data_IF_323548897486
#
_entry.id   IF_323548897486
#
_cell.length_a   1.000
_cell.length_b   1.000
_cell.length_c   1.000
_cell.angle_alpha   90.00
_cell.angle_beta   90.00
_cell.angle_gamma   90.00
#
_symmetry.space_group_name_H-M   'P 1'
#
loop_
_entity.id
_entity.type
_entity.pdbx_description
1 polymer ?
#
# COMPACT_ATOMS: atom_id res chain seq x y z
N UNK A 1 -12.65 4.14 -18.06
CA UNK A 1 -12.81 3.38 -17.41
C UNK A 1 -13.77 3.40 -15.96
N UNK A 2 -14.52 2.68 -15.55
CA UNK A 2 -15.42 3.14 -14.54
C UNK A 2 -14.68 2.95 -13.19
N UNK A 3 -15.05 3.98 -12.46
CA UNK A 3 -14.82 3.99 -10.84
C UNK A 3 -15.26 2.51 -10.31
N UNK A 4 -14.48 2.47 -9.26
CA UNK A 4 -15.15 1.05 -8.58
C UNK A 4 -14.47 1.72 -6.87
N UNK A 5 -15.83 0.86 -6.18
CA UNK A 5 -15.57 1.45 -4.88
C UNK A 5 -15.63 -0.03 -3.80
N UNK A 6 -15.31 0.55 -3.00
CA UNK A 6 -14.63 -1.00 -1.84
C UNK A 6 -14.51 -0.08 -0.34
N UNK A 7 -13.51 -1.07 0.18
CA UNK A 7 -13.38 -0.96 1.69
C UNK A 7 -12.17 -1.16 2.02
N UNK A 8 -11.05 -0.59 2.97
CA UNK A 8 -9.93 -0.59 3.79
C UNK A 8 -9.86 -1.64 4.52
N UNK A 9 -9.52 -2.82 4.57
CA UNK A 9 -9.85 -3.93 5.71
C UNK A 9 -11.27 -4.57 5.67
N UNK A 10 -11.38 -5.18 6.97
CA UNK A 10 -12.21 -6.07 7.29
C UNK A 10 -13.31 -5.02 7.90
N UNK A 11 -14.11 -4.65 7.94
CA UNK A 11 -15.46 -4.01 8.62
C UNK A 11 -15.90 -5.25 9.73
N UNK A 12 -16.17 -4.20 10.76
CA UNK A 12 -16.71 -4.60 12.12
C UNK A 12 -17.99 -5.68 11.73
N UNK A 13 -19.09 -4.87 11.15
CA UNK A 13 -20.57 -6.02 10.58
C UNK A 13 -19.78 -7.13 9.76
N UNK A 14 -18.57 -7.17 8.94
CA UNK A 14 -18.29 -8.70 8.30
C UNK A 14 -17.94 -9.87 9.31
N UNK A 15 -16.70 -8.93 10.43
CA UNK A 15 -16.44 -9.63 11.45
C UNK A 15 -17.22 -10.10 12.28
N UNK A 16 -18.02 -9.61 12.45
CA UNK A 16 -19.15 -10.20 13.32
C UNK A 16 -20.35 -10.70 12.85
N UNK A 17 -20.91 -10.51 11.59
CA UNK A 17 -21.83 -11.29 10.96
C UNK A 17 -21.56 -12.25 9.66
N UNK A 18 -20.14 -12.41 9.29
CA UNK A 18 -20.03 -13.21 8.73
C UNK A 18 -18.94 -14.22 8.51
N UNK A 19 -17.55 -13.33 8.76
CA UNK A 19 -16.35 -14.16 9.08
C UNK A 19 -15.44 -13.36 9.60
N UNK A 20 -14.34 -14.54 10.47
CA UNK A 20 -12.64 -13.26 10.46
C UNK A 20 -11.89 -13.92 9.46
N UNK A 21 -12.12 -14.48 8.40
CA UNK A 21 -11.27 -14.87 7.57
C UNK A 21 -11.41 -13.80 6.69
N UNK A 22 -10.19 -13.02 6.48
CA UNK A 22 -9.98 -12.30 4.91
C UNK A 22 -10.49 -12.59 3.49
N UNK A 23 -10.01 -14.04 3.47
CA UNK A 23 -10.55 -14.95 2.08
C UNK A 23 -12.05 -14.82 2.05
N UNK A 24 -12.74 -14.91 2.49
CA UNK A 24 -13.99 -14.74 2.59
C UNK A 24 -14.44 -13.21 2.59
N UNK A 25 -13.95 -11.87 2.99
CA UNK A 25 -14.35 -10.84 2.59
C UNK A 25 -14.82 -10.68 0.79
N UNK A 26 -14.28 -10.76 -0.04
CA UNK A 26 -14.30 -10.81 -1.63
C UNK A 26 -15.72 -11.13 -2.11
N UNK A 27 -16.57 -12.00 -1.46
CA UNK A 27 -17.65 -12.99 -1.87
C UNK A 27 -19.05 -12.18 -1.12
N UNK A 28 -18.94 -11.86 0.05
CA UNK A 28 -19.34 -10.66 0.79
C UNK A 28 -19.68 -9.19 0.38
N UNK A 29 -18.09 -8.77 0.24
CA UNK A 29 -18.26 -7.24 -0.61
C UNK A 29 -19.08 -7.84 -2.33
N UNK A 30 -18.94 -8.40 -3.09
CA UNK A 30 -19.54 -8.74 -4.06
C UNK A 30 -20.79 -8.05 -3.97
N UNK A 31 -21.58 -9.82 -2.98
CA UNK A 31 -22.64 -9.65 -2.40
C UNK A 31 -23.48 -8.05 -2.16
N UNK A 32 -23.03 -7.20 -1.46
CA UNK A 32 -22.97 -5.83 -1.04
C UNK A 32 -23.11 -4.80 -1.72
N UNK A 33 -22.77 -5.67 -3.44
CA UNK A 33 -22.47 -4.25 -4.06
C UNK A 33 -21.30 -3.43 -4.43
N UNK A 34 -19.76 -3.49 -3.85
CA UNK A 34 -19.16 -3.25 -3.48
C UNK A 34 -18.11 -3.90 -4.93
N UNK A 35 -17.01 -3.41 -5.30
CA UNK A 35 -16.09 -3.78 -6.36
C UNK A 35 -14.08 -4.05 -6.28
N UNK A 36 -14.13 -3.48 -4.88
CA UNK A 36 -12.87 -3.60 -4.28
C UNK A 36 -12.38 -3.69 -2.71
N UNK A 37 -11.21 -3.93 -2.65
CA UNK A 37 -10.93 -4.43 -1.25
C UNK A 37 -9.64 -4.17 -1.31
N UNK A 38 -9.22 -3.40 0.07
CA UNK A 38 -7.65 -3.47 0.16
C UNK A 38 -7.31 -4.18 1.44
N UNK A 39 -6.26 -4.96 0.93
CA UNK A 39 -5.62 -5.97 2.48
C UNK A 39 -5.06 -4.92 3.23
N UNK A 40 -5.19 -5.25 4.48
CA UNK A 40 -4.39 -4.47 5.57
C UNK A 40 -2.90 -4.87 5.82
N UNK A 41 -2.42 -4.55 5.61
CA UNK A 41 -0.97 -4.84 6.45
C UNK A 41 -0.03 -4.25 7.46
N UNK A 42 -0.82 -2.76 8.10
CA UNK A 42 -0.36 -1.66 9.18
C UNK A 42 0.58 -2.49 10.09
N UNK A 43 0.47 -3.51 10.93
CA UNK A 43 1.29 -4.01 11.36
C UNK A 43 2.49 -5.52 11.20
N UNK A 44 2.41 -5.09 9.62
CA UNK A 44 3.41 -5.78 8.87
C UNK A 44 2.71 -6.77 8.21
N UNK A 45 3.55 -7.53 6.83
CA UNK A 45 2.92 -8.56 5.90
C UNK A 45 2.95 -9.68 7.34
N UNK A 46 1.92 -10.39 7.44
CA UNK A 46 1.78 -11.70 8.49
C UNK A 46 1.49 -12.32 7.44
N UNK A 47 0.67 -12.42 6.15
CA UNK A 47 -0.05 -13.16 5.39
C UNK A 47 0.95 -14.33 4.57
N UNK A 48 0.41 -15.58 5.26
CA UNK A 48 1.61 -16.20 4.44
C UNK A 48 0.99 -16.90 2.82
N UNK A 49 1.59 -17.42 1.90
CA UNK A 49 1.08 -17.48 0.63
C UNK A 49 0.08 -18.28 0.64
N UNK A 50 -0.56 -19.19 0.69
CA UNK A 50 -1.25 -19.87 1.04
C UNK A 50 -2.29 -19.03 1.30
N UNK A 51 -2.92 -18.38 2.06
CA UNK A 51 -4.26 -17.59 2.49
C UNK A 51 -3.97 -16.15 1.18
N UNK A 52 -2.83 -15.87 0.79
CA UNK A 52 -2.82 -15.11 0.26
C UNK A 52 -3.48 -15.36 -1.33
N UNK A 53 -2.75 -16.46 -1.69
CA UNK A 53 -3.72 -16.97 -3.09
C UNK A 53 -4.70 -17.23 -2.72
N UNK A 54 -5.31 -17.86 -1.86
CA UNK A 54 -6.91 -17.60 -1.23
C UNK A 54 -7.45 -16.59 -1.74
N UNK A 55 -6.92 -15.52 -1.05
CA UNK A 55 -7.41 -14.30 -1.30
C UNK A 55 -8.00 -14.26 -2.68
N UNK A 56 -6.85 -14.45 -3.21
CA UNK A 56 -7.24 -13.41 -4.88
C UNK A 56 -7.78 -14.75 -5.84
N UNK A 57 -7.64 -15.77 -5.31
CA UNK A 57 -8.69 -16.68 -5.88
C UNK A 57 -10.31 -16.22 -5.92
N UNK A 58 -10.54 -16.15 -4.37
CA UNK A 58 -11.66 -15.54 -4.10
C UNK A 58 -12.21 -14.10 -4.85
N UNK A 59 -11.25 -13.23 -4.95
CA UNK A 59 -11.59 -12.12 -5.16
C UNK A 59 -11.86 -12.11 -6.78
N UNK A 60 -11.00 -13.13 -7.81
CA UNK A 60 -10.73 -12.90 -9.43
C UNK A 60 -12.50 -13.31 -9.64
N UNK A 61 -12.96 -14.60 -8.48
CA UNK A 61 -14.19 -15.40 -8.61
C UNK A 61 -15.00 -14.35 -8.26
N UNK A 62 -15.12 -13.41 -7.77
CA UNK A 62 -16.45 -12.32 -7.02
C UNK A 62 -16.03 -11.42 -7.81
N UNK A 63 -14.95 -10.70 -8.68
CA UNK A 63 -14.88 -10.04 -9.15
C UNK A 63 -14.72 -8.36 -8.64
N UNK A 64 -13.88 -9.18 -7.81
CA UNK A 64 -13.40 -7.45 -6.47
C UNK A 64 -12.23 -7.86 -7.15
N UNK A 65 -11.83 -6.25 -7.03
CA UNK A 65 -10.20 -5.54 -7.19
C UNK A 65 -9.71 -5.65 -5.96
N UNK A 66 -8.21 -5.83 -6.00
CA UNK A 66 -7.17 -6.16 -4.94
C UNK A 66 -6.17 -4.93 -5.25
N UNK A 67 -6.18 -3.73 -3.77
CA UNK A 67 -4.84 -3.54 -3.45
C UNK A 67 -4.30 -4.33 -1.80
N UNK A 68 -3.29 -3.60 -1.81
CA UNK A 68 -2.70 -3.64 -0.16
C UNK A 68 -2.12 -2.30 0.09
N UNK A 69 -2.47 -2.24 1.45
CA UNK A 69 -1.72 -0.94 2.26
C UNK A 69 -0.44 -1.95 3.10
N UNK A 70 0.55 -1.49 2.78
CA UNK A 70 1.84 -1.57 3.34
C UNK A 70 1.87 -1.64 4.94
N UNK A 71 2.94 -1.89 5.59
CA UNK A 71 3.05 -1.51 7.03
C UNK A 71 3.31 -0.02 7.15
N UNK A 72 2.65 0.14 8.39
CA UNK A 72 3.15 2.08 8.90
C UNK A 72 4.46 1.96 8.99
N UNK A 73 5.30 1.33 9.59
CA UNK A 73 6.78 0.89 9.62
C UNK A 73 7.44 2.06 8.65
N UNK A 74 7.09 2.13 7.34
CA UNK A 74 7.66 2.61 5.73
C UNK A 74 8.50 4.21 6.49
N UNK A 75 9.18 4.52 6.40
CA UNK A 75 9.93 5.54 6.73
C UNK A 75 10.77 5.83 5.61
N UNK A 76 10.15 6.80 4.38
CA UNK A 76 10.83 7.16 3.04
C UNK A 76 12.03 8.54 3.69
N UNK A 77 11.42 9.34 4.60
CA UNK A 77 11.89 10.61 4.88
C UNK A 77 13.32 10.12 5.92
N UNK A 78 13.59 8.75 5.81
CA UNK A 78 14.48 8.72 7.15
C UNK A 78 15.62 8.33 6.37
N UNK A 79 17.32 9.14 6.71
CA UNK A 79 18.35 9.08 6.04
C UNK A 79 19.17 7.92 6.63
N UNK A 80 18.43 6.99 7.79
CA UNK A 80 19.11 6.12 8.36
C UNK A 80 19.54 5.11 7.48
N UNK A 81 20.40 4.33 7.04
CA UNK A 81 20.89 3.34 6.59
C UNK A 81 19.86 1.81 6.87
N UNK A 82 19.53 1.90 8.25
CA UNK A 82 19.44 0.39 8.71
C UNK A 82 17.52 0.85 8.70
N UNK A 83 17.14 1.84 8.49
CA UNK A 83 15.97 2.33 8.74
C UNK A 83 15.64 2.18 7.34
N UNK A 84 16.56 2.42 6.31
CA UNK A 84 15.97 2.22 4.41
C UNK A 84 16.08 0.92 4.42
N UNK A 85 17.14 0.00 4.98
CA UNK A 85 16.99 -1.11 4.21
C UNK A 85 15.87 -1.73 4.57
N UNK A 86 15.08 -1.27 6.44
CA UNK A 86 14.06 -1.84 6.92
C UNK A 86 12.47 -1.55 5.80
N UNK A 87 12.88 -0.29 5.51
CA UNK A 87 11.44 0.08 4.92
C UNK A 87 11.66 -0.70 3.14
N UNK A 88 12.89 -1.17 2.53
CA UNK A 88 12.50 -1.79 1.43
C UNK A 88 12.29 -3.28 1.72
N UNK A 89 12.76 -3.86 2.79
CA UNK A 89 12.14 -4.91 3.09
C UNK A 89 10.63 -4.69 3.67
N UNK A 90 10.17 -4.00 3.75
CA UNK A 90 8.68 -3.94 4.10
C UNK A 90 7.74 -3.67 2.96
N UNK A 91 8.22 -3.06 1.96
CA UNK A 91 8.06 -2.69 0.67
C UNK A 91 7.61 -3.94 -0.18
N UNK A 92 8.98 -4.49 -0.26
CA UNK A 92 9.10 -5.73 -0.81
C UNK A 92 8.33 -6.66 -0.56
N UNK A 93 8.08 -6.73 0.73
CA UNK A 93 7.44 -7.98 1.14
C UNK A 93 6.17 -7.85 0.74
N UNK A 94 5.57 -6.31 0.90
CA UNK A 94 4.11 -6.21 0.50
C UNK A 94 3.84 -6.38 -0.88
N UNK A 95 5.01 -6.31 -1.79
CA UNK A 95 5.21 -6.40 -3.06
C UNK A 95 4.39 -7.67 -3.87
N UNK A 96 5.54 -8.60 -2.41
CA UNK A 96 5.28 -10.00 -2.95
C UNK A 96 3.85 -10.69 -2.67
N UNK A 97 3.27 -10.23 -0.92
CA UNK A 97 1.68 -10.82 -1.18
C UNK A 97 0.83 -10.05 -1.52
N UNK A 98 0.85 -8.35 -2.48
CA UNK A 98 -0.05 -8.37 -3.24
C UNK A 98 0.65 -9.29 -4.75
N UNK A 99 1.64 -9.94 -5.07
CA UNK A 99 1.61 -10.43 -6.36
C UNK A 99 0.48 -11.99 -5.65
N UNK A 100 1.43 -12.93 -4.86
CA UNK A 100 0.20 -13.81 -4.34
C UNK A 100 -1.33 -13.81 -4.45
N UNK A 101 -1.57 -12.68 -4.39
CA UNK A 101 -3.21 -12.08 -4.32
C UNK A 101 -3.73 -11.69 -5.70
N UNK A 102 -2.92 -11.68 -6.48
CA UNK A 102 -2.89 -11.09 -8.03
C UNK A 102 -3.18 -9.22 -7.56
N UNK A 103 -3.15 -8.55 -6.74
CA UNK A 103 -3.31 -7.35 -6.49
C UNK A 103 -1.89 -6.06 -6.56
N UNK A 104 -2.27 -5.44 -8.23
CA UNK A 104 -2.30 -4.62 -8.79
C UNK A 104 -1.26 -3.23 -7.97
N UNK A 105 -1.70 -3.11 -7.27
CA UNK A 105 -0.94 -1.93 -6.22
C UNK A 105 -0.98 -2.27 -4.79
N UNK A 106 0.40 -1.68 -3.87
CA UNK A 106 0.50 -1.41 -3.06
C UNK A 106 0.76 -0.11 -1.74
N UNK A 107 0.03 0.38 -1.33
CA UNK A 107 -0.23 2.05 -0.61
C UNK A 107 1.14 1.59 0.03
N UNK A 108 1.57 2.81 0.28
CA UNK A 108 2.70 3.09 1.18
C UNK A 108 2.45 4.71 2.18
N UNK A 109 3.08 4.44 3.45
CA UNK A 109 3.06 6.01 3.61
C UNK A 109 4.51 7.19 3.59
N UNK A 110 4.80 8.17 3.13
CA UNK A 110 6.12 8.74 3.07
C UNK A 110 6.89 8.60 4.51
N UNK A 111 6.34 8.59 5.88
CA UNK A 111 6.43 8.78 6.91
C UNK A 111 6.63 9.89 7.21
N UNK A 112 7.61 10.31 8.84
CA UNK A 112 7.83 11.52 9.40
C UNK A 112 8.72 12.67 8.90
N UNK A 113 8.75 13.83 8.90
CA UNK A 113 9.98 14.53 8.90
C UNK A 113 11.18 14.61 9.52
N UNK A 114 11.12 13.66 10.62
CA UNK A 114 12.45 13.71 11.19
C UNK A 114 12.95 15.10 11.78
N UNK A 115 12.12 16.13 11.96
CA UNK A 115 12.66 17.23 12.37
C UNK A 115 13.62 18.19 11.24
N UNK A 116 13.10 17.57 10.08
CA UNK A 116 13.66 18.59 8.99
C UNK A 116 12.84 19.70 8.18
N UNK A 117 13.11 20.64 7.37
CA UNK A 117 11.97 20.63 6.72
C UNK A 117 11.71 20.23 5.78
N UNK A 118 10.21 20.05 5.66
CA UNK A 118 9.64 19.62 4.06
C UNK A 118 10.76 19.20 3.18
N UNK A 119 11.30 20.39 2.16
CA UNK A 119 12.14 20.07 1.11
C UNK A 119 13.04 19.24 1.60
N UNK A 120 14.33 18.99 2.61
CA UNK A 120 14.92 18.36 2.92
C UNK A 120 14.42 16.84 3.13
N UNK A 121 13.56 16.49 3.53
CA UNK A 121 12.86 15.33 3.90
C UNK A 121 11.99 14.44 2.77
N UNK A 122 11.99 15.70 1.83
CA UNK A 122 11.61 14.96 0.26
C UNK A 122 12.79 14.46 -0.43
N UNK A 123 13.52 15.14 -0.32
CA UNK A 123 14.57 14.83 -1.31
C UNK A 123 15.35 13.43 -1.05
N UNK A 124 15.34 13.11 0.07
CA UNK A 124 15.89 11.99 1.30
C UNK A 124 14.99 10.89 0.69
N UNK A 125 13.48 11.51 0.93
CA UNK A 125 12.22 10.53 0.66
C UNK A 125 12.67 10.26 -1.18
N UNK A 126 12.76 10.49 -2.24
CA UNK A 126 12.43 10.69 -3.70
C UNK A 126 14.05 9.68 -3.91
N UNK A 127 15.17 9.75 -2.96
CA UNK A 127 16.55 8.81 -2.95
C UNK A 127 16.37 7.79 -2.24
N UNK A 128 15.45 7.51 -1.16
CA UNK A 128 15.04 6.30 -0.84
C UNK A 128 13.75 5.43 -1.59
N UNK A 129 12.76 6.07 -2.40
CA UNK A 129 11.58 5.38 -3.31
C UNK A 129 12.49 5.20 -4.11
N UNK A 130 13.85 5.51 -5.02
CA UNK A 130 13.97 5.06 -6.04
C UNK A 130 15.04 3.76 -5.67
N UNK A 131 15.73 3.70 -4.72
CA UNK A 131 16.11 2.52 -3.95
C UNK A 131 15.09 1.89 -3.59
N UNK A 132 13.96 1.95 -3.26
CA UNK A 132 12.85 0.83 -3.25
C UNK A 132 12.78 0.25 -4.64
N UNK A 133 12.08 1.18 -5.44
CA UNK A 133 11.71 0.44 -6.96
C UNK A 133 12.92 -0.12 -7.74
N UNK A 134 14.11 -0.22 -7.39
CA UNK A 134 15.19 -0.65 -7.79
C UNK A 134 15.37 -2.48 -6.92
N UNK A 135 15.18 -2.04 -5.90
CA UNK A 135 15.13 -3.73 -5.15
C UNK A 135 13.81 -4.38 -5.44
N UNK A 136 12.54 -3.72 -6.06
CA UNK A 136 11.47 -4.03 -6.49
C UNK A 136 11.80 -4.72 -7.94
N UNK A 137 12.57 -3.74 -8.55
CA UNK A 137 12.68 -4.17 -9.37
C UNK A 137 13.57 -5.88 -9.69
N UNK A 138 14.76 -5.92 -9.03
CA UNK A 138 15.51 -7.12 -8.41
C UNK A 138 14.88 -7.88 -8.46
N UNK A 139 13.38 -7.66 -7.43
CA UNK A 139 12.84 -9.20 -7.08
C UNK A 139 12.02 -9.26 -8.05
N UNK A 140 11.35 -8.95 -9.14
CA UNK A 140 10.34 -9.28 -10.26
C UNK A 140 9.25 -8.66 -9.67
N UNK A 141 9.04 -7.55 -9.24
CA UNK A 141 7.74 -6.97 -9.10
C UNK A 141 7.56 -5.75 -9.50
N UNK A 142 8.15 -5.67 -10.73
CA UNK A 142 8.13 -3.95 -11.67
C UNK A 142 6.84 -4.19 -12.52
N UNK A 143 5.66 -4.97 -12.26
CA UNK A 143 4.47 -5.20 -12.15
C UNK A 143 3.72 -4.44 -11.21
N UNK A 144 4.07 -4.32 -10.00
CA UNK A 144 3.50 -3.69 -8.85
C UNK A 144 3.64 -2.04 -8.78
N UNK A 145 2.59 -1.71 -8.94
CA UNK A 145 1.80 -0.22 -8.63
C UNK A 145 2.52 0.24 -7.55
N UNK A 146 3.42 1.45 -6.58
CA UNK A 146 3.52 1.71 -5.74
C UNK A 146 2.46 2.70 -4.90
N UNK A 147 2.00 3.16 -4.35
CA UNK A 147 0.77 4.68 -4.24
C UNK A 147 1.33 5.02 -3.15
N UNK A 148 2.20 6.04 -3.29
CA UNK A 148 2.08 6.94 -2.00
C UNK A 148 1.44 7.66 -1.53
N UNK A 149 0.71 7.91 -0.04
CA UNK A 149 -0.11 8.31 -0.02
C UNK A 149 -0.09 9.74 0.55
N UNK A 150 -1.22 10.40 0.77
CA UNK A 150 -1.39 11.67 1.13
C UNK A 150 -1.42 11.77 2.77
N UNK A 151 -0.55 12.20 3.34
CA UNK A 151 -0.65 12.72 5.34
C UNK A 151 -1.34 13.76 5.49
N UNK A 152 -2.07 13.51 6.78
CA UNK A 152 -2.92 14.82 7.37
C UNK A 152 -2.43 15.46 8.44
N UNK A 153 -0.94 15.03 8.78
CA UNK A 153 -0.54 15.22 9.76
C UNK A 153 0.67 16.38 9.50
N UNK A 154 0.71 17.36 10.16
CA UNK A 154 2.38 18.41 9.95
C UNK A 154 3.76 18.09 9.85
N UNK A 155 3.84 16.98 10.68
CA UNK A 155 4.99 16.54 10.83
C UNK A 155 5.21 15.62 10.20
N UNK A 156 4.28 15.26 9.21
CA UNK A 156 4.79 14.04 8.22
C UNK A 156 4.74 14.53 6.91
N UNK A 157 5.90 14.02 5.89
CA UNK A 157 5.85 13.35 4.66
C UNK A 157 4.34 13.37 3.45
N UNK A 158 4.11 14.13 3.03
CA UNK A 158 3.25 13.56 1.96
C UNK A 158 1.87 14.73 2.24
N UNK A 159 1.91 15.73 1.79
CA UNK A 159 0.45 16.76 1.47
C UNK A 159 0.71 16.36 -0.38
N UNK A 160 -0.71 17.19 -0.77
CA UNK A 160 -0.81 16.80 -2.33
C UNK A 160 0.18 16.86 -3.14
N UNK A 161 1.11 18.13 -3.18
CA UNK A 161 2.59 19.09 -4.39
C UNK A 161 3.53 17.42 -4.06
N UNK A 162 3.18 17.15 -2.19
CA UNK A 162 4.64 16.24 -2.49
C UNK A 162 4.79 14.70 -2.96
N UNK A 163 2.80 14.42 -2.81
CA UNK A 163 2.98 12.73 -2.92
C UNK A 163 2.72 12.89 -4.62
N UNK A 164 2.69 14.25 -5.02
CA UNK A 164 2.47 14.54 -6.97
C UNK A 164 3.81 14.38 -7.29
N UNK A 165 5.03 14.90 -6.53
CA UNK A 165 6.46 14.90 -7.10
C UNK A 165 7.15 13.82 -6.94
N UNK A 166 6.72 12.84 -5.67
CA UNK A 166 6.98 11.70 -5.63
C UNK A 166 6.46 10.72 -6.91
N UNK A 167 5.63 10.93 -7.57
CA UNK A 167 5.06 10.15 -8.58
C UNK A 167 5.77 10.74 -9.52
N UNK A 168 5.76 11.66 -9.77
CA UNK A 168 7.51 12.44 -11.09
C UNK A 168 8.27 11.33 -11.45
N UNK A 169 8.61 10.57 -9.97
CA UNK A 169 10.00 9.68 -10.35
C UNK A 169 10.13 8.38 -11.10
N UNK A 170 8.86 8.04 -11.47
CA UNK A 170 8.66 6.59 -12.47
C UNK A 170 7.63 6.58 -12.64
N UNK A 171 6.98 6.14 -13.77
CA UNK A 171 5.74 5.78 -14.14
C UNK A 171 4.91 4.16 -13.42
N UNK A 172 5.73 3.59 -12.74
CA UNK A 172 5.30 2.70 -11.44
C UNK A 172 4.60 3.35 -10.21
N UNK A 173 4.23 4.48 -10.02
CA UNK A 173 4.01 5.44 -9.25
C UNK A 173 2.96 6.09 -9.10
N UNK A 174 1.90 5.70 -8.91
CA UNK A 174 0.35 6.58 -9.07
C UNK A 174 0.18 7.12 -7.05
N UNK A 175 -0.27 8.33 -7.31
CA UNK A 175 -0.81 9.35 -5.81
C UNK A 175 -1.96 8.04 -5.35
N UNK A 176 -1.88 7.91 -4.00
CA UNK A 176 -3.39 7.42 -3.19
C UNK A 176 -3.60 9.02 -2.47
N UNK A 177 -5.04 8.74 -3.06
CA UNK A 177 -5.36 10.38 -2.35
C UNK A 177 -6.17 10.09 -1.42
N UNK A 178 -5.99 10.15 -0.28
CA UNK A 178 -6.97 10.10 0.94
C UNK A 178 -7.53 11.35 1.50
N UNK A 179 -8.96 11.53 1.00
CA UNK A 179 -9.72 12.59 1.26
C UNK A 179 -9.62 13.10 2.89
N UNK A 180 -9.58 12.25 3.89
CA UNK A 180 -9.84 12.64 5.33
C UNK A 180 -8.14 13.29 5.39
N UNK A 181 -7.22 13.27 5.09
CA UNK A 181 -5.97 13.29 5.35
C UNK A 181 -5.82 15.03 4.57
N UNK A 182 -6.69 15.47 3.98
CA UNK A 182 -6.51 17.07 3.20
C UNK A 182 -6.83 18.13 3.83
#
# INVERSE_FOLDING_TARGET
MSVLFGVAGNSDTFTETVSKASADAPAWLHAIGLDAYEYQCGKGVRVGEATARQIGKNAAQAGIRLSLHAPYFISLANPDPETVKKSIGYVTASCRAAQWMGADRVILHSGALMKRTRREALDIAKANLKAILAACAEQGFEDVTLCPETMGKINQLGDLDEVLELCTLDERLIPCIDFGHL
#
